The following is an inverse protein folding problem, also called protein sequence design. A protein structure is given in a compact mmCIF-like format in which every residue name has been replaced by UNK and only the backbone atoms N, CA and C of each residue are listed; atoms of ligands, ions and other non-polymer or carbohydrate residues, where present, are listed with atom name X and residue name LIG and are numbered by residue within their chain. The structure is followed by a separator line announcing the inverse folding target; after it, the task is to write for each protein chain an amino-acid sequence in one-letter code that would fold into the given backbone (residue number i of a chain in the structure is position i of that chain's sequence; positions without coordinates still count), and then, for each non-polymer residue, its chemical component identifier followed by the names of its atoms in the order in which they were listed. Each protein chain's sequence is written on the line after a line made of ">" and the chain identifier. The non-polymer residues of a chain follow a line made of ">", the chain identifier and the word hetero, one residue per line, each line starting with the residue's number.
data_IF_601850691985
#
_entry.id   IF_601850691985
#
_cell.length_a   1.000
_cell.length_b   1.000
_cell.length_c   1.000
_cell.angle_alpha   90.00
_cell.angle_beta   90.00
_cell.angle_gamma   90.00
#
_symmetry.space_group_name_H-M   'P 1'
#
loop_
_entity.id
_entity.type
_entity.pdbx_description
1 polymer ?
#
# COMPACT_ATOMS: atom_id res chain seq x y z
N UNK A 1 0.44 -7.94 -29.11
CA UNK A 1 -0.94 -7.30 -28.39
C UNK A 1 -1.73 -8.75 -27.19
N UNK A 2 -1.79 -9.77 -27.38
CA UNK A 2 -2.57 -10.78 -27.03
C UNK A 2 -1.89 -10.80 -25.66
N UNK A 3 -0.25 -10.47 -25.06
CA UNK A 3 0.46 -9.96 -23.77
C UNK A 3 -0.33 -8.97 -23.01
N UNK A 4 -0.46 -7.94 -24.23
CA UNK A 4 -0.54 -6.83 -22.95
C UNK A 4 -2.03 -6.91 -22.87
N UNK A 5 -3.28 -7.47 -23.22
CA UNK A 5 -4.48 -7.60 -23.06
C UNK A 5 -4.61 -8.77 -21.85
N UNK A 6 -3.75 -9.99 -21.82
CA UNK A 6 -3.76 -10.59 -20.57
C UNK A 6 -2.97 -9.98 -19.35
N UNK A 7 -2.66 -9.30 -19.59
CA UNK A 7 -1.44 -8.16 -18.76
C UNK A 7 -2.50 -7.13 -18.16
N UNK A 8 -3.61 -6.63 -18.95
CA UNK A 8 -4.73 -5.54 -18.55
C UNK A 8 -5.73 -6.41 -18.02
N UNK A 9 -5.86 -7.72 -18.45
CA UNK A 9 -7.27 -8.61 -17.64
C UNK A 9 -6.81 -9.06 -16.25
N UNK A 10 -5.52 -9.36 -15.77
CA UNK A 10 -4.98 -9.58 -14.76
C UNK A 10 -4.96 -8.40 -13.79
N UNK A 11 -4.98 -7.07 -13.98
CA UNK A 11 -4.94 -6.32 -13.33
C UNK A 11 -6.27 -5.30 -12.66
N UNK A 12 -6.83 -5.84 -13.70
CA UNK A 12 -8.57 -5.97 -13.59
C UNK A 12 -8.90 -7.00 -12.59
N UNK A 13 -8.67 -7.84 -12.68
CA UNK A 13 -9.21 -9.34 -11.73
C UNK A 13 -8.20 -8.89 -10.47
N UNK A 14 -6.95 -8.43 -10.40
CA UNK A 14 -6.21 -8.12 -8.83
C UNK A 14 -7.20 -7.48 -8.60
N UNK A 15 -7.42 -6.22 -9.11
CA UNK A 15 -8.27 -4.70 -8.62
C UNK A 15 -9.92 -5.37 -8.08
N UNK A 16 -10.55 -5.74 -8.58
CA UNK A 16 -11.47 -6.65 -8.72
C UNK A 16 -11.73 -7.60 -7.06
N UNK A 17 -10.89 -8.61 -7.03
CA UNK A 17 -10.34 -9.68 -5.97
C UNK A 17 -9.45 -8.81 -5.19
N UNK A 18 -8.86 -7.97 -4.60
CA UNK A 18 -9.07 -6.95 -3.55
C UNK A 18 -10.09 -6.00 -3.04
N UNK A 19 -10.95 -5.78 -4.20
CA UNK A 19 -12.24 -5.31 -3.25
C UNK A 19 -12.90 -6.50 -2.92
N UNK A 20 -13.00 -7.43 -2.97
CA UNK A 20 -13.77 -8.55 -2.29
C UNK A 20 -13.03 -9.40 -1.19
N UNK A 21 -11.27 -8.90 -1.02
CA UNK A 21 -10.98 -9.23 -0.02
C UNK A 21 -11.41 -8.17 1.08
N UNK A 22 -11.36 -6.74 0.49
CA UNK A 22 -11.69 -5.59 1.87
C UNK A 22 -13.35 -5.89 2.31
N UNK A 23 -14.07 -6.14 1.07
CA UNK A 23 -15.30 -6.61 1.57
C UNK A 23 -15.78 -7.40 2.26
N UNK A 24 -14.98 -8.18 2.52
CA UNK A 24 -15.53 -9.72 3.16
C UNK A 24 -14.34 -9.65 4.42
N UNK A 25 -13.38 -9.14 4.82
CA UNK A 25 -12.77 -8.45 6.06
C UNK A 25 -13.63 -7.73 6.61
N UNK A 26 -14.19 -6.20 5.67
CA UNK A 26 -14.77 -5.31 6.39
C UNK A 26 -16.14 -6.12 7.29
N UNK A 27 -16.63 -6.81 6.46
CA UNK A 27 -18.01 -7.50 7.43
C UNK A 27 -17.76 -8.27 7.81
N UNK A 28 -16.86 -9.15 8.08
CA UNK A 28 -16.39 -9.71 9.36
C UNK A 28 -15.90 -9.08 10.84
N UNK A 29 -15.87 -7.99 10.14
CA UNK A 29 -15.37 -6.96 11.06
C UNK A 29 -16.75 -5.83 11.93
N UNK A 30 -16.85 -6.25 13.06
CA UNK A 30 -18.01 -5.36 13.27
C UNK A 30 -18.47 -3.85 12.87
N UNK A 31 -20.03 -3.02 12.60
CA UNK A 31 -19.80 -1.76 11.84
C UNK A 31 -19.22 -0.92 13.54
N UNK A 32 -18.75 -1.44 14.91
CA UNK A 32 -18.33 -1.08 15.37
C UNK A 32 -16.98 0.21 15.24
N UNK A 33 -16.60 -0.56 14.32
CA UNK A 33 -14.63 -0.02 13.73
C UNK A 33 -15.04 1.37 13.10
N UNK A 34 -16.12 2.07 12.22
CA UNK A 34 -16.07 3.49 11.56
C UNK A 34 -16.92 4.51 13.25
N UNK A 35 -17.34 4.24 13.80
CA UNK A 35 -17.71 4.64 15.18
C UNK A 35 -16.35 4.68 16.38
N UNK A 36 -16.11 3.52 16.18
CA UNK A 36 -14.42 3.60 16.56
C UNK A 36 -13.20 4.72 16.52
N UNK A 37 -13.52 4.94 15.53
CA UNK A 37 -12.82 6.06 14.74
C UNK A 37 -12.80 7.53 15.10
N UNK A 38 -13.97 7.56 15.98
CA UNK A 38 -13.83 8.86 16.01
C UNK A 38 -13.75 9.34 17.53
N UNK A 39 -13.89 7.78 18.33
CA UNK A 39 -14.40 7.72 19.96
C UNK A 39 -12.43 7.71 20.38
N UNK A 40 -11.68 6.97 19.91
CA UNK A 40 -10.31 6.89 19.80
C UNK A 40 -9.30 7.56 19.32
N UNK A 41 -9.26 8.95 19.48
CA UNK A 41 -8.46 9.80 18.32
C UNK A 41 -8.20 11.09 19.78
N UNK A 42 -8.52 10.77 20.86
CA UNK A 42 -8.01 11.50 22.11
C UNK A 42 -6.32 11.68 22.31
N UNK A 43 -6.08 10.50 22.13
CA UNK A 43 -3.68 10.70 22.20
C UNK A 43 -3.89 9.96 21.32
N UNK A 44 -2.40 11.13 21.03
CA UNK A 44 -1.28 10.65 19.96
C UNK A 44 -1.13 9.44 19.51
N UNK A 45 -0.83 8.54 20.67
CA UNK A 45 -0.49 7.14 20.64
C UNK A 45 -1.71 6.14 20.05
N UNK A 46 -2.64 6.44 20.46
CA UNK A 46 -4.23 5.97 20.30
C UNK A 46 -4.70 6.12 18.78
N UNK A 47 -4.42 7.42 18.43
CA UNK A 47 -4.87 8.02 17.27
C UNK A 47 -3.86 6.74 15.92
N UNK A 48 -2.40 6.71 15.96
CA UNK A 48 -1.59 6.13 15.60
C UNK A 48 -1.66 4.27 15.40
N UNK A 49 -1.98 3.68 16.80
CA UNK A 49 -2.29 2.49 16.91
C UNK A 49 -3.49 2.03 16.60
N UNK A 50 -4.67 3.39 16.40
CA UNK A 50 -6.05 3.35 15.40
C UNK A 50 -5.92 2.84 14.07
N UNK A 51 -5.44 3.78 13.85
CA UNK A 51 -4.49 3.72 11.98
C UNK A 51 -4.45 2.49 11.64
N UNK A 52 -3.26 1.78 12.24
CA UNK A 52 -2.72 0.87 11.87
C UNK A 52 -3.56 -0.40 12.09
N UNK A 53 -4.81 -0.73 12.93
CA UNK A 53 -5.78 -1.49 12.74
C UNK A 53 -6.63 -1.06 11.51
N UNK A 54 -6.83 0.01 11.17
CA UNK A 54 -8.20 0.22 10.70
C UNK A 54 -7.73 0.06 9.01
N UNK A 55 -6.20 0.80 9.06
CA UNK A 55 -5.63 0.48 7.65
C UNK A 55 -5.63 -0.77 7.25
N UNK A 56 -5.23 -1.61 8.17
CA UNK A 56 -4.79 -2.79 8.01
C UNK A 56 -6.26 -4.00 7.70
N UNK A 57 -7.55 -3.95 8.12
CA UNK A 57 -8.34 -4.21 8.17
C UNK A 57 -9.04 -3.60 6.42
N UNK A 58 -9.04 -2.21 6.17
CA UNK A 58 -9.54 -2.16 4.99
C UNK A 58 -9.31 -2.02 3.89
N UNK A 59 -7.60 -2.06 4.10
CA UNK A 59 -6.64 -2.93 3.03
C UNK A 59 -6.39 -1.53 2.03
N UNK A 60 -6.63 -0.39 2.68
CA UNK A 60 -6.33 0.67 1.65
C UNK A 60 -6.13 1.97 2.54
N UNK A 61 -4.95 2.16 2.86
CA UNK A 61 -4.49 3.38 2.99
C UNK A 61 -5.19 5.33 2.36
N UNK A 62 -5.44 4.36 0.74
CA UNK A 62 -5.96 5.64 0.40
C UNK A 62 -7.16 6.09 0.77
N UNK A 63 -7.90 4.62 0.46
CA UNK A 63 -9.14 5.44 1.42
C UNK A 63 -9.39 5.54 3.07
N UNK A 64 -9.37 5.13 3.68
CA UNK A 64 -8.40 5.53 5.07
C UNK A 64 -8.38 7.14 4.89
N UNK A 65 -7.04 7.96 4.10
CA UNK A 65 -6.99 9.07 3.73
C UNK A 65 -7.80 9.86 3.55
N UNK A 66 -8.26 9.76 2.74
CA UNK A 66 -9.58 10.46 2.29
C UNK A 66 -10.53 10.58 3.36
N UNK A 67 -10.96 9.34 4.07
CA UNK A 67 -11.68 9.67 5.49
C UNK A 67 -11.21 10.58 5.91
N UNK A 68 -10.13 10.55 6.49
CA UNK A 68 -9.30 11.34 7.72
C UNK A 68 -9.42 12.84 7.30
N UNK A 69 -8.85 12.99 5.60
CA UNK A 69 -9.24 14.59 5.24
C UNK A 69 -10.46 14.97 5.48
N UNK A 70 -11.67 13.87 4.89
CA UNK A 70 -12.82 14.34 4.66
C UNK A 70 -13.46 15.21 6.35
N UNK A 71 -12.73 14.40 7.53
CA UNK A 71 -12.86 14.35 9.10
C UNK A 71 -12.03 16.12 9.20
N UNK A 72 -10.62 16.22 8.53
CA UNK A 72 -10.22 17.94 8.87
C UNK A 72 -11.03 18.67 7.89
N UNK A 73 -11.07 18.51 7.31
CA UNK A 73 -12.05 19.53 5.91
C UNK A 73 -13.77 19.77 6.70
N UNK A 74 -14.48 19.13 7.40
CA UNK A 74 -15.63 19.30 8.32
C UNK A 74 -14.85 19.84 9.48
N UNK A 75 -13.85 19.99 10.19
CA UNK A 75 -13.18 20.78 11.61
C UNK A 75 -13.74 19.57 12.81
N UNK A 76 -14.53 18.13 12.28
CA UNK A 76 -14.25 17.03 13.20
C UNK A 76 -13.01 16.37 13.78
N UNK A 77 -12.08 16.73 13.11
CA UNK A 77 -11.25 16.21 13.32
C UNK A 77 -10.05 17.69 13.09
N UNK A 78 -8.92 17.97 13.60
CA UNK A 78 -7.68 18.64 13.52
C UNK A 78 -6.82 18.93 12.77
N UNK A 79 -5.86 19.24 12.01
CA UNK A 79 -4.51 19.11 11.58
C UNK A 79 -3.74 18.07 12.08
N UNK A 80 -3.45 18.72 13.56
CA UNK A 80 -2.57 17.67 14.12
C UNK A 80 -2.64 16.17 14.52
N UNK A 81 -4.10 16.20 14.76
CA UNK A 81 -4.55 15.07 15.17
C UNK A 81 -4.69 13.86 14.22
N UNK A 82 -4.41 14.40 12.71
CA UNK A 82 -4.44 13.40 11.73
C UNK A 82 -2.82 13.20 11.81
N UNK A 83 -1.99 13.73 11.91
CA UNK A 83 -0.69 13.30 11.66
C UNK A 83 0.14 12.10 12.14
N UNK A 84 -0.28 11.18 14.08
CA UNK A 84 -0.40 9.85 14.00
C UNK A 84 -0.85 9.47 13.40
N UNK A 85 -2.50 9.49 12.70
CA UNK A 85 -3.54 8.80 11.99
C UNK A 85 -2.39 8.11 10.32
N UNK A 86 -1.42 9.27 9.81
CA UNK A 86 -0.60 8.90 8.81
C UNK A 86 0.21 8.29 9.12
N UNK A 87 1.21 8.21 9.97
CA UNK A 87 2.07 7.38 10.61
C UNK A 87 1.39 6.11 10.80
N UNK A 88 0.11 5.89 11.03
CA UNK A 88 -0.07 4.58 11.48
C UNK A 88 -0.58 3.82 10.04
N UNK A 89 -1.60 4.49 8.84
CA UNK A 89 -1.84 4.00 7.95
C UNK A 89 -1.09 3.52 7.33
N UNK A 90 -0.17 3.84 6.87
CA UNK A 90 1.36 3.35 6.66
C UNK A 90 2.19 2.16 7.00
N UNK A 91 1.84 2.18 7.95
CA UNK A 91 2.23 0.94 8.28
C UNK A 91 0.68 -0.35 8.32
N UNK A 92 -0.04 -0.07 8.35
CA UNK A 92 -1.27 -0.81 8.34
C UNK A 92 -1.49 -1.57 6.81
N UNK A 93 -1.01 0.08 5.71
CA UNK A 93 -0.56 -0.90 4.39
C UNK A 93 0.18 -2.33 4.06
N UNK A 94 0.94 -1.97 5.06
CA UNK A 94 1.87 -3.52 5.02
C UNK A 94 1.12 -4.29 4.57
N UNK A 95 0.47 -4.54 5.98
CA UNK A 95 -0.63 -5.89 6.23
C UNK A 95 -0.73 -6.58 4.68
N UNK A 96 -1.62 -5.63 3.70
CA UNK A 96 -2.07 -5.62 2.28
C UNK A 96 -1.12 -6.63 1.85
N UNK A 97 0.69 -5.90 1.93
CA UNK A 97 1.91 -7.04 1.14
C UNK A 97 2.53 -8.05 1.71
N UNK A 98 2.36 -8.20 2.72
CA UNK A 98 2.43 -9.25 4.01
C UNK A 98 1.63 -10.44 2.90
N UNK A 99 0.14 -9.77 3.55
CA UNK A 99 -0.95 -11.15 2.80
C UNK A 99 -0.23 -11.40 1.71
N UNK A 100 -0.37 -10.57 0.23
CA UNK A 100 0.01 -10.74 -1.11
C UNK A 100 1.48 -11.66 -0.94
N UNK A 101 2.51 -11.97 -0.35
CA UNK A 101 4.07 -12.24 -0.68
C UNK A 101 4.08 -13.92 0.26
N UNK A 102 2.32 -14.14 1.07
CA UNK A 102 2.42 -15.83 1.43
C UNK A 102 2.69 -16.29 0.30
N UNK A 103 3.57 -17.29 -0.03
CA UNK A 103 4.15 -18.44 -0.55
C UNK A 103 2.52 -19.90 -0.02
N UNK A 104 1.91 -19.68 -1.39
CA UNK A 104 0.75 -20.20 -1.45
C UNK A 104 0.46 -21.33 -2.46
N UNK A 105 1.28 -21.67 -3.21
CA UNK A 105 1.18 -22.12 -4.20
C UNK A 105 0.58 -23.37 -4.60
N UNK A 106 0.50 -23.98 -3.62
CA UNK A 106 -0.98 -25.10 -3.39
C UNK A 106 -2.23 -24.60 -2.65
N UNK A 107 -1.94 -23.13 -1.75
CA UNK A 107 -3.33 -23.41 -0.68
C UNK A 107 -4.02 -22.02 -1.89
N UNK A 108 -3.52 -21.70 -2.59
CA UNK A 108 -3.86 -20.92 -3.81
C UNK A 108 -5.62 -21.52 -4.44
N UNK A 109 -5.40 -22.95 -4.84
CA UNK A 109 -6.86 -23.31 -5.54
C UNK A 109 -7.33 -24.07 -4.25
N UNK A 110 -7.00 -24.21 -2.79
CA UNK A 110 -7.66 -24.34 -2.07
C UNK A 110 -8.56 -23.28 -1.18
N UNK A 111 -7.92 -22.00 -1.39
CA UNK A 111 -8.31 -20.81 -0.78
C UNK A 111 -9.57 -20.29 -1.68
N UNK A 112 -9.16 -20.26 -3.41
CA UNK A 112 -10.90 -20.52 -4.08
C UNK A 112 -11.55 -21.20 -4.28
N UNK A 113 -11.54 -22.63 -3.95
CA UNK A 113 -12.34 -23.90 -4.04
C UNK A 113 -13.30 -23.33 -2.82
N UNK A 114 -12.68 -22.97 -1.64
CA UNK A 114 -13.12 -23.05 -0.27
C UNK A 114 -13.88 -21.63 0.03
N UNK A 115 -12.82 -20.70 -0.77
CA UNK A 115 -13.76 -19.27 -0.91
C UNK A 115 -14.96 -19.51 -1.55
N UNK A 116 -15.13 -20.18 -2.86
CA UNK A 116 -16.31 -20.23 -3.37
C UNK A 116 -17.66 -21.11 -3.29
N UNK A 117 -17.05 -22.32 -2.19
CA UNK A 117 -17.78 -22.79 -1.20
C UNK A 117 -18.48 -22.14 -0.66
N UNK A 118 -17.93 -21.49 0.39
CA UNK A 118 -18.56 -20.91 1.38
C UNK A 118 -19.06 -19.77 1.12
N UNK A 119 -19.06 -18.70 -0.39
CA UNK A 119 -20.10 -17.89 -1.07
C UNK A 119 -21.63 -18.23 -1.23
N UNK A 120 -21.31 -19.65 -2.17
CA UNK A 120 -22.23 -20.08 -2.23
C UNK A 120 -23.26 -21.32 -1.49
N UNK A 121 -22.74 -21.59 -0.43
CA UNK A 121 -23.52 -22.43 0.34
C UNK A 121 -23.14 -21.45 1.70
N UNK A 122 -22.63 -21.17 2.22
CA UNK A 122 -22.36 -20.59 3.28
C UNK A 122 -23.88 -20.12 3.83
N UNK A 123 -23.75 -19.88 4.95
CA UNK A 123 -24.46 -18.70 5.94
C UNK A 123 -24.14 -17.43 5.74
N UNK A 124 -25.16 -16.09 6.01
CA UNK A 124 -24.37 -14.57 6.15
C UNK A 124 -22.77 -14.08 6.71
N UNK A 125 -22.22 -14.53 7.72
CA UNK A 125 -21.39 -14.67 8.25
C UNK A 125 -20.09 -15.89 7.59
N UNK A 126 -20.13 -17.07 7.01
CA UNK A 126 -19.43 -17.78 6.17
C UNK A 126 -19.21 -17.11 4.47
N UNK A 127 -20.31 -16.34 4.38
CA UNK A 127 -20.44 -15.85 2.71
C UNK A 127 -18.96 -14.37 3.09
N UNK A 128 -19.01 -13.56 4.15
CA UNK A 128 -18.03 -12.92 4.43
C UNK A 128 -16.87 -13.44 4.17
N UNK A 129 -16.64 -14.70 5.05
CA UNK A 129 -15.41 -15.07 5.19
C UNK A 129 -14.96 -15.54 3.64
N UNK A 130 -15.78 -16.42 2.98
CA UNK A 130 -15.64 -16.56 1.72
C UNK A 130 -15.43 -15.76 0.54
N UNK A 131 -15.63 -14.72 0.78
CA UNK A 131 -15.19 -13.31 -0.39
C UNK A 131 -13.73 -12.52 -0.01
N UNK A 132 -13.76 -13.18 1.56
CA UNK A 132 -12.37 -12.60 1.99
C UNK A 132 -11.00 -13.92 1.24
N UNK A 133 -11.49 -14.98 1.34
CA UNK A 133 -10.36 -16.42 1.07
C UNK A 133 -10.51 -16.23 -0.54
N UNK A 134 -11.70 -16.24 -1.28
CA UNK A 134 -11.82 -16.10 -2.45
C UNK A 134 -11.23 -14.95 -3.21
N UNK A 135 -11.22 -13.62 -2.78
CA UNK A 135 -10.19 -12.64 -2.92
C UNK A 135 -8.92 -13.11 -2.44
N UNK A 136 -8.43 -13.74 -1.72
CA UNK A 136 -6.81 -13.66 -1.42
C UNK A 136 -6.72 -15.28 -2.75
N UNK A 137 -6.98 -15.75 -2.57
CA UNK A 137 -7.19 -16.71 -3.38
C UNK A 137 -6.62 -16.30 -5.10
N UNK A 138 -7.54 -15.44 -5.25
CA UNK A 138 -7.54 -14.79 -6.89
C UNK A 138 -6.25 -13.50 -7.00
N UNK A 139 -6.10 -13.34 -5.68
CA UNK A 139 -4.93 -12.77 -5.62
C UNK A 139 -3.48 -13.10 -6.10
N UNK A 140 -3.15 -14.52 -5.21
CA UNK A 140 -2.32 -15.06 -5.39
C UNK A 140 -2.25 -15.83 -7.15
N UNK A 141 -3.85 -16.13 -7.84
CA UNK A 141 -3.65 -16.19 -9.22
C UNK A 141 -3.51 -15.50 -9.94
N UNK A 142 -3.47 -14.02 -9.82
CA UNK A 142 -3.20 -12.31 -10.44
C UNK A 142 -1.38 -12.55 -10.07
N UNK A 143 -0.49 -13.12 -9.07
CA UNK A 143 0.76 -13.09 -9.01
C UNK A 143 1.09 -13.85 -10.11
N UNK A 144 0.45 -15.68 -9.65
CA UNK A 144 1.30 -16.18 -10.82
C UNK A 144 1.06 -16.11 -12.04
N UNK A 145 0.08 -15.23 -12.45
CA UNK A 145 -0.40 -14.65 -13.80
C UNK A 145 0.65 -13.54 -14.59
N UNK A 146 1.12 -12.45 -13.66
CA UNK A 146 2.02 -11.71 -14.06
C UNK A 146 3.11 -12.27 -14.00
N UNK A 147 3.89 -13.23 -13.55
CA UNK A 147 4.92 -14.11 -13.10
C UNK A 147 5.14 -14.76 -14.72
N UNK A 148 4.36 -15.46 -14.96
CA UNK A 148 4.14 -16.36 -16.14
C UNK A 148 4.07 -15.87 -17.46
N UNK A 149 3.16 -14.55 -17.62
CA UNK A 149 3.86 -13.35 -18.59
C UNK A 149 4.42 -12.42 -18.60
N UNK A 150 5.48 -12.47 -17.67
CA UNK A 150 6.53 -10.98 -17.23
C UNK A 150 7.27 -11.52 -18.54
N UNK A 151 7.70 -12.50 -18.82
CA UNK A 151 9.11 -13.19 -19.67
C UNK A 151 8.09 -12.57 -21.02
N UNK A 152 6.86 -12.86 -21.78
CA UNK A 152 6.32 -12.37 -22.60
C UNK A 152 6.00 -10.79 -22.58
N UNK A 153 6.16 -10.42 -21.62
CA UNK A 153 5.92 -8.94 -21.17
C UNK A 153 7.43 -8.44 -21.49
N UNK A 154 8.43 -8.93 -21.06
CA UNK A 154 10.16 -8.11 -21.77
C UNK A 154 10.14 -8.17 -23.07
N UNK A 155 9.56 -8.96 -24.00
CA UNK A 155 9.36 -8.67 -25.31
C UNK A 155 8.90 -7.70 -25.90
N UNK A 156 8.21 -6.72 -25.08
CA UNK A 156 7.52 -5.31 -25.42
C UNK A 156 8.43 -4.36 -25.79
N UNK A 157 9.15 -3.91 -26.50
CA UNK A 157 9.56 -2.80 -26.58
C UNK A 157 9.84 -1.38 -25.28
N UNK A 158 8.26 -1.11 -24.88
CA UNK A 158 7.71 -0.10 -24.08
C UNK A 158 8.06 -1.05 -22.75
N UNK A 159 7.43 -2.34 -22.23
CA UNK A 159 8.11 -2.80 -20.76
C UNK A 159 9.44 -2.67 -20.85
N UNK A 160 10.14 -3.29 -21.91
CA UNK A 160 11.72 -3.21 -21.99
C UNK A 160 12.37 -2.31 -21.16
N UNK A 161 12.04 -1.09 -22.49
CA UNK A 161 12.46 0.16 -21.59
C UNK A 161 12.00 0.70 -20.25
N UNK A 162 10.81 0.45 -19.82
CA UNK A 162 10.33 0.67 -18.54
C UNK A 162 11.44 0.27 -17.97
N UNK A 163 11.90 -1.28 -17.56
CA UNK A 163 12.96 -1.97 -16.76
C UNK A 163 14.31 -1.90 -16.85
N UNK A 164 14.84 -1.49 -18.26
CA UNK A 164 15.80 -0.70 -18.35
C UNK A 164 15.89 0.87 -17.61
N UNK A 165 14.96 1.91 -17.40
CA UNK A 165 14.63 2.99 -16.44
C UNK A 165 15.20 2.30 -14.82
N UNK A 166 14.79 1.77 -15.15
CA UNK A 166 14.37 1.18 -13.34
C UNK A 166 15.51 0.55 -13.13
N UNK A 167 16.34 -0.28 -13.86
CA UNK A 167 17.73 -0.55 -13.44
C UNK A 167 18.79 0.36 -13.76
N UNK A 168 18.62 1.47 -14.48
CA UNK A 168 19.94 2.58 -14.30
C UNK A 168 20.06 3.02 -13.01
N UNK A 169 19.47 3.05 -12.12
CA UNK A 169 19.91 3.93 -10.74
C UNK A 169 18.84 3.72 -9.61
N UNK A 170 18.51 3.65 -8.27
CA UNK A 170 17.82 3.96 -7.38
C UNK A 170 16.77 4.74 -7.47
N UNK A 171 17.23 6.05 -7.98
CA UNK A 171 16.12 7.17 -8.51
C UNK A 171 15.11 7.28 -9.35
N UNK A 172 15.76 6.51 -10.38
CA UNK A 172 14.65 6.23 -11.41
C UNK A 172 13.76 4.73 -11.13
N UNK A 173 14.54 3.54 -10.42
CA UNK A 173 13.49 2.87 -9.93
C UNK A 173 12.56 3.59 -9.07
N UNK A 174 12.71 4.36 -7.98
CA UNK A 174 12.12 5.26 -6.84
C UNK A 174 10.89 6.24 -8.14
N UNK A 175 11.62 6.55 -9.19
CA UNK A 175 10.60 7.62 -9.95
C UNK A 175 9.57 6.98 -10.65
N UNK A 176 9.96 5.29 -10.72
CA UNK A 176 8.83 4.73 -11.75
C UNK A 176 7.97 4.08 -10.61
N UNK A 177 8.41 3.41 -9.36
CA UNK A 177 7.32 3.45 -8.64
C UNK A 177 6.20 4.47 -8.23
N UNK A 178 6.69 5.60 -7.94
CA UNK A 178 5.99 6.93 -8.03
C UNK A 178 5.09 7.48 -8.54
N UNK A 179 5.84 7.11 -10.13
CA UNK A 179 4.36 7.75 -11.26
C UNK A 179 3.30 6.52 -11.10
N UNK A 180 4.11 5.35 -11.34
CA UNK A 180 3.02 4.01 -11.83
C UNK A 180 1.98 3.66 -10.80
N UNK A 181 2.61 4.69 -9.49
CA UNK A 181 1.16 3.68 -8.28
C UNK A 181 0.69 5.46 -8.63
N UNK A 182 0.94 6.51 -8.48
CA UNK A 182 0.27 7.43 -8.81
C UNK A 182 -0.80 7.03 -9.86
N UNK A 183 -0.30 7.04 -10.78
CA UNK A 183 -1.36 6.69 -12.03
C UNK A 183 -2.50 5.58 -11.43
N UNK A 184 -1.81 4.25 -11.67
CA UNK A 184 -2.62 3.24 -10.69
C UNK A 184 -3.92 3.49 -9.44
N UNK A 185 -3.23 4.50 -8.29
CA UNK A 185 -3.66 5.17 -7.52
C UNK A 185 -3.82 3.68 -6.23
N UNK A 186 -3.02 2.44 -6.36
CA UNK A 186 -2.92 1.83 -5.30
C UNK A 186 -1.57 0.80 -5.31
N UNK A 187 -1.07 0.72 -4.45
CA UNK A 187 0.43 0.85 -4.16
C UNK A 187 0.31 -1.27 -3.86
N UNK A 188 -0.32 -1.62 -3.25
CA UNK A 188 -0.71 -3.06 -3.73
C UNK A 188 -0.68 -3.56 -4.80
N UNK A 189 -1.53 -2.89 -6.19
CA UNK A 189 -1.44 -3.47 -7.14
C UNK A 189 0.20 -3.39 -8.07
N UNK A 190 0.64 -2.37 -8.00
CA UNK A 190 2.15 -1.85 -8.12
C UNK A 190 3.08 -2.57 -7.83
N UNK A 191 3.13 -3.27 -6.25
CA UNK A 191 3.57 -4.15 -5.31
C UNK A 191 3.44 -5.65 -6.04
N UNK A 192 2.17 -5.81 -6.16
CA UNK A 192 1.54 -7.73 -6.23
C UNK A 192 2.49 -7.58 -8.20
N UNK A 193 2.35 -6.56 -9.21
CA UNK A 193 2.97 -6.63 -10.34
C UNK A 193 4.40 -7.22 -10.33
N UNK A 194 5.35 -5.87 -9.39
CA UNK A 194 6.63 -5.85 -9.18
C UNK A 194 7.07 -7.50 -8.71
N UNK A 195 6.39 -7.71 -7.87
CA UNK A 195 6.73 -9.20 -7.13
C UNK A 195 6.42 -10.28 -8.19
N UNK A 196 5.62 -10.23 -9.28
CA UNK A 196 5.72 -10.92 -10.52
C UNK A 196 7.01 -10.91 -11.68
N UNK A 197 7.26 -9.84 -11.37
CA UNK A 197 8.60 -9.64 -12.53
C UNK A 197 9.79 -10.03 -11.84
N UNK A 198 9.55 -9.71 -10.67
CA UNK A 198 10.71 -10.39 -9.89
C UNK A 198 10.92 -12.22 -8.88
N UNK A 199 9.69 -12.68 -9.08
CA UNK A 199 9.40 -13.93 -9.29
C UNK A 199 10.55 -14.42 -10.82
N UNK A 200 9.96 -13.97 -11.70
CA UNK A 200 10.73 -14.35 -13.28
C UNK A 200 12.09 -13.93 -13.27
N UNK A 201 12.95 -13.22 -12.40
CA UNK A 201 14.41 -12.54 -12.22
C UNK A 201 14.36 -11.52 -12.64
N UNK A 202 13.28 -10.67 -13.78
CA UNK A 202 13.69 -9.85 -14.34
C UNK A 202 14.13 -8.16 -13.54
N UNK A 203 13.38 -8.26 -12.39
CA UNK A 203 13.49 -7.14 -11.60
C UNK A 203 14.67 -7.83 -10.18
N UNK A 204 15.82 -6.98 -10.02
CA UNK A 204 15.93 -7.54 -9.06
C UNK A 204 15.94 -6.84 -7.39
N UNK A 205 16.31 -7.56 -6.23
CA UNK A 205 15.83 -7.04 -5.28
C UNK A 205 15.93 -5.51 -5.16
N UNK A 206 16.88 -4.78 -5.22
CA UNK A 206 17.64 -3.59 -4.83
C UNK A 206 16.37 -2.59 -6.12
N UNK A 207 16.27 -2.78 -7.01
CA UNK A 207 15.27 -1.91 -7.78
C UNK A 207 13.98 -2.31 -7.60
N UNK A 208 13.27 -3.80 -6.80
CA UNK A 208 12.11 -3.42 -6.14
C UNK A 208 12.19 -3.23 -5.02
N UNK A 209 13.03 -2.79 -4.13
CA UNK A 209 13.01 -2.15 -2.90
C UNK A 209 12.96 -0.82 -3.02
N UNK A 210 14.04 -0.05 -4.09
CA UNK A 210 13.62 1.33 -4.72
C UNK A 210 12.05 1.19 -5.02
N UNK A 211 11.56 0.69 -5.74
CA UNK A 211 10.30 1.01 -6.65
C UNK A 211 9.30 1.17 -5.20
N UNK A 212 9.39 0.06 -4.33
CA UNK A 212 8.52 0.07 -3.24
C UNK A 212 8.51 1.36 -2.28
N UNK A 213 10.04 2.04 -2.14
CA UNK A 213 10.45 3.47 -1.36
C UNK A 213 9.45 4.37 -2.40
N UNK A 214 9.27 4.42 -4.10
CA UNK A 214 8.50 5.17 -4.61
C UNK A 214 6.83 5.40 -4.55
N UNK A 215 6.67 3.55 -4.48
CA UNK A 215 5.08 3.34 -4.21
C UNK A 215 4.47 4.17 -3.17
N UNK A 216 5.35 3.81 -1.99
CA UNK A 216 5.10 4.91 -1.18
C UNK A 216 4.56 5.97 -1.29
N UNK A 217 5.35 6.89 -1.79
CA UNK A 217 4.93 8.28 -2.02
C UNK A 217 4.04 8.49 -3.37
N UNK A 218 4.24 7.50 -4.00
CA UNK A 218 2.88 7.59 -5.56
C UNK A 218 1.28 7.59 -4.69
N UNK A 219 1.08 6.88 -3.74
CA UNK A 219 0.11 6.41 -2.81
C UNK A 219 -0.53 8.04 -2.46
N UNK A 220 0.67 8.82 -2.32
CA UNK A 220 -0.15 10.13 -1.35
C UNK A 220 -1.34 11.16 -2.34
N UNK A 221 -0.87 10.69 -3.76
CA UNK A 221 -1.63 11.08 -5.22
C UNK A 221 -3.25 11.57 -4.40
N UNK A 222 -3.44 10.16 -3.62
CA UNK A 222 -5.07 10.28 -3.49
C UNK A 222 -5.79 11.00 -2.76
N UNK A 223 -4.69 11.44 -1.17
CA UNK A 223 -4.94 12.00 -0.50
C UNK A 223 -4.74 13.80 -0.92
N UNK A 224 -3.91 13.67 -2.21
CA UNK A 224 -3.80 15.31 -2.89
C UNK A 224 -5.18 15.71 -3.02
N UNK A 225 -5.44 14.48 -4.31
CA UNK A 225 -7.13 15.03 -4.83
C UNK A 225 -7.73 15.15 -3.78
N UNK A 226 -7.90 14.45 -2.57
CA UNK A 226 -9.21 14.57 -1.73
C UNK A 226 -9.41 15.82 -0.83
N UNK A 227 -8.52 16.40 -0.76
CA UNK A 227 -7.64 17.83 -0.16
C UNK A 227 -7.98 18.72 -0.87
N UNK A 228 -8.08 18.76 -2.37
CA UNK A 228 -8.26 19.55 -3.39
C UNK A 228 -9.74 20.54 -2.90
N UNK A 229 -10.46 20.10 -2.68
CA UNK A 229 -12.05 20.26 -2.26
C UNK A 229 -11.98 20.50 -0.38
N UNK A 230 -10.91 20.77 0.03
CA UNK A 230 -11.05 20.36 1.63
C UNK A 230 -11.05 21.54 2.66
N UNK A 231 -10.26 22.83 1.50
CA UNK A 231 -10.08 24.02 2.37
C UNK A 231 -8.27 23.77 3.05
N UNK A 232 -8.15 24.58 3.86
CA UNK A 232 -6.59 24.79 4.24
C UNK A 232 -6.46 23.43 4.97
N UNK A 233 -6.85 23.04 5.72
CA UNK A 233 -6.71 21.95 6.84
C UNK A 233 -6.43 20.38 6.18
N UNK A 234 -6.93 20.50 5.44
CA UNK A 234 -6.95 19.27 4.48
C UNK A 234 -5.95 19.37 3.51
N UNK A 235 -5.66 20.43 2.75
CA UNK A 235 -4.17 20.89 2.20
C UNK A 235 -2.70 20.17 2.92
N UNK A 236 -3.07 20.84 4.28
CA UNK A 236 -1.86 20.98 5.29
C UNK A 236 -1.93 19.02 5.32
N UNK A 237 -3.12 18.29 5.54
CA UNK A 237 -2.82 16.75 6.04
C UNK A 237 -2.55 16.22 4.55
N UNK A 238 -3.04 16.57 3.55
CA UNK A 238 -2.08 15.78 2.46
C UNK A 238 -0.74 16.01 2.43
N UNK A 239 -0.42 17.39 2.21
CA UNK A 239 0.96 18.04 2.08
C UNK A 239 1.92 17.31 3.17
N UNK A 240 1.45 16.62 4.57
CA UNK A 240 2.00 16.60 5.42
C UNK A 240 2.29 14.84 5.31
N UNK A 241 1.22 14.38 4.47
CA UNK A 241 1.04 12.91 4.26
C UNK A 241 2.32 12.66 2.68
N UNK A 242 2.38 13.63 2.08
CA UNK A 242 3.48 13.44 0.86
C UNK A 242 4.91 13.80 1.03
N UNK A 243 5.24 14.37 2.28
CA UNK A 243 6.10 15.14 2.95
C UNK A 243 6.87 13.56 3.97
N UNK A 244 6.07 13.17 4.62
CA UNK A 244 6.45 11.93 5.28
C UNK A 244 6.74 11.48 4.55
N UNK A 245 6.29 10.85 3.45
CA UNK A 245 6.81 9.33 2.53
C UNK A 245 7.97 10.23 1.65
N UNK A 246 8.14 10.92 1.59
CA UNK A 246 9.53 11.61 0.81
C UNK A 246 10.64 11.45 1.59
N UNK A 247 10.63 12.07 3.00
CA UNK A 247 11.22 12.39 3.75
C UNK A 247 11.92 11.00 4.31
N UNK A 248 10.77 10.11 4.52
CA UNK A 248 10.97 8.39 4.62
C UNK A 248 11.90 7.94 3.82
N UNK A 249 11.74 7.84 2.41
CA UNK A 249 12.64 7.63 1.39
C UNK A 249 14.13 8.26 1.54
N UNK A 250 13.99 9.25 1.87
CA UNK A 250 15.67 10.24 1.91
C UNK A 250 16.35 9.59 2.56
N UNK A 251 15.97 9.71 3.89
CA UNK A 251 16.29 8.88 4.83
C UNK A 251 16.94 7.08 4.35
N UNK A 252 15.96 6.85 4.21
CA UNK A 252 16.18 5.30 3.65
C UNK A 252 17.41 5.12 2.87
N UNK A 253 17.36 6.20 1.62
CA UNK A 253 18.37 5.83 0.72
C UNK A 253 19.67 5.77 1.35
N UNK A 254 20.27 6.46 1.94
CA UNK A 254 22.10 6.61 2.43
C UNK A 254 22.29 5.06 2.77
N UNK A 255 21.24 4.30 3.37
CA UNK A 255 21.07 2.94 3.64
C UNK A 255 20.80 1.80 2.88
N UNK A 256 20.55 2.07 1.49
CA UNK A 256 19.44 1.21 1.00
C UNK A 256 20.43 -0.13 0.60
N UNK A 257 21.41 -0.23 -0.02
CA UNK A 257 22.53 -1.34 -0.20
C UNK A 257 22.75 -2.26 1.23
N UNK A 258 22.47 -1.75 2.28
CA UNK A 258 22.84 -2.65 3.41
C UNK A 258 21.23 -3.50 4.07
N UNK A 259 20.57 -2.34 3.77
CA UNK A 259 18.94 -2.86 4.06
C UNK A 259 18.47 -3.81 2.99
N UNK A 260 18.75 -3.77 1.35
CA UNK A 260 19.21 -4.70 0.46
C UNK A 260 19.61 -6.30 1.26
N UNK A 261 20.62 -6.31 1.52
CA UNK A 261 21.35 -7.01 1.84
C UNK A 261 20.85 -7.96 3.10
N UNK A 262 20.75 -6.82 4.00
CA UNK A 262 19.54 -7.43 5.28
C UNK A 262 18.75 -8.27 5.03
N UNK A 263 17.64 -7.39 4.25
CA UNK A 263 16.40 -8.01 3.74
C UNK A 263 16.33 -9.52 3.09
N UNK A 264 17.70 -9.24 1.98
CA UNK A 264 17.73 -10.31 1.50
C UNK A 264 17.77 -12.02 2.38
N UNK A 265 17.78 -11.74 3.56
CA UNK A 265 18.41 -12.81 4.54
C UNK A 265 16.88 -12.94 5.26
N UNK A 266 16.15 -12.25 5.51
CA UNK A 266 14.68 -12.47 6.16
C UNK A 266 13.68 -13.23 5.36
N UNK A 267 13.64 -13.23 4.08
CA UNK A 267 13.12 -15.00 3.38
C UNK A 267 14.10 -15.03 2.33
N UNK A 268 13.58 -16.45 1.83
CA UNK A 268 13.74 -16.69 0.34
C UNK A 268 13.57 -16.57 -0.81
N UNK A 269 12.12 -15.96 -1.22
CA UNK A 269 11.39 -15.45 -2.20
C UNK A 269 11.82 -14.04 -2.55
N UNK A 270 11.85 -13.43 -3.77
CA UNK A 270 11.78 -12.07 -3.89
C UNK A 270 10.59 -11.45 -3.40
N UNK A 271 9.18 -11.84 -3.58
CA UNK A 271 7.57 -11.46 -2.84
C UNK A 271 7.79 -10.99 -1.77
N UNK A 272 8.55 -12.49 -0.42
CA UNK A 272 8.65 -11.97 0.78
C UNK A 272 9.41 -11.06 1.29
N UNK A 273 10.54 -11.07 0.72
CA UNK A 273 11.58 -9.72 1.09
C UNK A 273 11.09 -8.52 0.30
N UNK A 274 10.12 -8.23 -0.75
CA UNK A 274 9.66 -7.11 -0.60
C UNK A 274 8.38 -7.04 0.53
N UNK A 275 7.72 -7.58 1.14
CA UNK A 275 6.70 -7.48 1.98
C UNK A 275 7.14 -7.06 3.38
N UNK A 276 8.76 -7.70 3.72
CA UNK A 276 9.64 -7.66 4.60
C UNK A 276 10.08 -6.08 4.86
N UNK A 277 10.41 -5.78 3.74
CA UNK A 277 11.07 -4.41 3.72
C UNK A 277 9.95 -3.53 3.52
N UNK A 278 8.47 -3.39 2.81
CA UNK A 278 7.70 -2.48 3.46
C UNK A 278 7.66 -2.44 4.78
N UNK A 279 7.35 -3.89 5.02
CA UNK A 279 6.70 -3.60 6.50
C UNK A 279 7.80 -2.97 7.91
N UNK A 280 9.27 -3.24 7.41
CA UNK A 280 10.15 -2.66 8.05
C UNK A 280 10.43 -1.46 7.75
N UNK A 281 10.60 -0.80 6.27
CA UNK A 281 10.41 0.44 6.08
C UNK A 281 9.25 1.75 7.04
N UNK A 282 8.25 1.17 6.87
CA UNK A 282 7.01 2.01 7.30
C UNK A 282 7.24 1.98 8.61
N UNK A 283 7.10 0.83 9.61
CA UNK A 283 7.48 0.43 10.57
C UNK A 283 8.44 1.68 11.24
N UNK A 284 9.75 1.30 10.93
CA UNK A 284 10.99 2.36 10.85
C UNK A 284 11.12 3.80 10.67
N UNK A 285 10.44 4.19 9.90
CA UNK A 285 9.99 5.75 9.49
C UNK A 285 8.94 6.16 10.07
N UNK A 286 7.79 5.67 10.36
CA UNK A 286 6.64 6.20 11.66
C UNK A 286 7.20 6.40 13.25
N UNK A 287 8.05 4.98 13.49
CA UNK A 287 8.31 4.88 14.47
C UNK A 287 9.28 6.20 14.99
N UNK A 288 10.23 6.14 13.98
CA UNK A 288 11.39 7.50 13.94
C UNK A 288 10.65 8.69 13.86
N UNK A 289 9.29 8.99 13.26
CA UNK A 289 8.77 10.43 13.30
C UNK A 289 8.07 10.89 14.76
N UNK A 290 7.50 9.50 15.32
CA UNK A 290 6.54 9.72 16.41
C UNK A 290 6.79 10.66 17.37
N UNK A 291 8.12 10.47 17.40
CA UNK A 291 8.66 11.66 18.75
C UNK A 291 8.32 12.82 18.23
N UNK A 292 8.83 13.23 17.17
CA UNK A 292 8.62 14.48 16.46
C UNK A 292 7.75 15.03 15.49
N UNK A 293 6.44 14.54 15.73
CA UNK A 293 5.02 14.82 15.93
C UNK A 293 4.31 16.79 15.56
N UNK A 294 5.49 17.16 17.02
CA UNK A 294 4.96 18.23 17.66
C UNK A 294 6.29 19.31 16.07
N UNK A 295 7.29 19.18 16.13
CA UNK A 295 7.97 19.77 15.39
C UNK A 295 7.47 19.37 13.85
N UNK A 296 7.15 18.64 13.75
CA UNK A 296 6.58 17.74 12.38
C UNK A 296 5.89 18.64 11.62
N UNK A 297 4.71 18.73 12.60
CA UNK A 297 3.48 20.10 12.78
C UNK A 297 3.98 21.50 12.32
N UNK A 298 4.73 21.82 13.14
CA UNK A 298 4.90 23.14 13.15
C UNK A 298 5.67 23.78 11.94
N UNK A 299 6.55 22.68 10.79
CA UNK A 299 7.12 22.49 9.87
C UNK A 299 6.37 22.63 8.78
N UNK A 300 4.71 21.30 8.49
CA UNK A 300 4.28 21.94 7.79
C UNK A 300 3.27 23.01 8.18
N UNK A 301 2.98 23.61 9.08
CA UNK A 301 2.47 24.43 9.05
C UNK A 301 3.32 26.28 8.80
N UNK A 302 4.76 25.99 8.56
CA UNK A 302 5.32 27.10 7.97
C UNK A 302 5.76 27.13 6.72
N UNK A 303 5.69 26.06 6.10
CA UNK A 303 5.58 25.09 4.96
C UNK A 303 4.53 25.83 3.88
N UNK A 304 3.33 25.47 4.75
CA UNK A 304 2.12 26.04 4.09
C UNK A 304 0.96 26.53 5.81
N UNK A 305 1.38 28.08 5.59
CA UNK A 305 0.47 28.56 6.50
C UNK A 305 -0.39 28.55 6.20
N UNK A 306 -1.28 29.27 7.78
CA UNK A 306 -2.73 29.40 7.70
C UNK A 306 -3.09 31.14 6.61
N UNK A 307 -3.72 31.43 5.65
CA UNK A 307 -4.23 32.51 4.95
C UNK A 307 -4.74 32.92 6.34
N UNK A 308 -4.34 33.95 6.74
CA UNK A 308 -5.21 35.15 7.71
C UNK A 308 -6.05 36.04 6.78
#
# INVERSE_FOLDING_TARGET
>A
MMAIIYFCALIFIFLWSMGLLRKGLMALTSSRIEKSLLLFTDHPVKAFLVSIVFTGVLQSSSAFMVIVIGFVSTGILTFKKSIPMILGTNIGSTFTTEFIAIKMDVFMWVLIATGLVCIIFGQRSFRHAGKSLFGLGMIFFCIQGFSKIAGMMTSQPETLRFLEMMQHSDWTAILSGTILTAIVHSSSVCIGILMGFMNEGTVALQEGISFVLGSNVGTCITAVMAAISGGLAARQTAYAHVVFNVLGVLLCLPFLTLITQFVALLASSPAQQIAHFSLLFNVASSLLFFPFIRPFHAMILFLLPNQT
#
